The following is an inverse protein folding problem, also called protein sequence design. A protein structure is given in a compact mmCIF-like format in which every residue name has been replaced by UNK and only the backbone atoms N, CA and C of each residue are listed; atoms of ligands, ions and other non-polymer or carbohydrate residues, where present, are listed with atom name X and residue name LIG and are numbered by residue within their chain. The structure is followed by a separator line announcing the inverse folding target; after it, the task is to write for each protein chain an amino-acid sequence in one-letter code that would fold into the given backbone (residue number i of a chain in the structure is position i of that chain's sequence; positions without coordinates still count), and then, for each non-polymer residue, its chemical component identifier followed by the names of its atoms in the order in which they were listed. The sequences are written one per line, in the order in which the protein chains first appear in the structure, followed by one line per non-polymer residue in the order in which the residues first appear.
data_IF_073241962374
#
_entry.id   IF_073241962374
#
_cell.length_a   1.000
_cell.length_b   1.000
_cell.length_c   1.000
_cell.angle_alpha   90.00
_cell.angle_beta   90.00
_cell.angle_gamma   90.00
#
_symmetry.space_group_name_H-M   'P 1'
#
loop_
_entity.id
_entity.type
_entity.pdbx_description
1 polymer ?
#
# COMPACT_ATOMS: atom_id res chain seq x y z
N UNK A 1 -13.46 -15.85 16.35
CA UNK A 1 -12.17 -16.06 15.99
C UNK A 1 -12.41 -16.44 14.37
N UNK A 2 -12.30 -15.44 13.63
CA UNK A 2 -12.00 -15.13 12.35
C UNK A 2 -10.76 -15.70 11.70
N UNK A 3 -10.39 -16.68 11.27
CA UNK A 3 -9.41 -17.09 10.24
C UNK A 3 -9.15 -16.26 8.82
N UNK A 4 -8.42 -15.07 8.60
CA UNK A 4 -8.84 -14.93 6.92
C UNK A 4 -8.43 -15.57 6.27
N UNK A 5 -9.35 -16.52 5.83
CA UNK A 5 -8.41 -17.39 4.68
C UNK A 5 -7.83 -16.70 2.97
N UNK A 6 -6.05 -16.46 3.44
CA UNK A 6 -5.56 -16.15 2.33
C UNK A 6 -5.30 -17.58 1.62
N UNK A 7 -5.99 -17.45 0.48
CA UNK A 7 -5.63 -18.66 -0.03
C UNK A 7 -4.16 -18.43 -0.87
N UNK A 8 -3.58 -19.73 -1.45
CA UNK A 8 -2.12 -19.77 -1.96
C UNK A 8 -1.98 -18.29 -2.82
N UNK A 9 -1.71 -17.33 -2.72
CA UNK A 9 -0.93 -16.23 -3.67
C UNK A 9 -0.70 -16.81 -5.21
N UNK A 10 -0.85 -17.50 -5.67
CA UNK A 10 0.20 -17.91 -6.72
C UNK A 10 -0.39 -18.22 -7.92
N UNK A 11 -1.36 -17.59 -7.93
CA UNK A 11 -2.34 -17.27 -9.72
C UNK A 11 -2.39 -15.90 -10.37
N UNK A 12 -1.39 -15.28 -9.96
CA UNK A 12 -0.98 -13.92 -10.77
C UNK A 12 0.16 -13.98 -10.90
N UNK A 13 0.96 -14.28 -11.90
CA UNK A 13 2.03 -14.13 -12.91
C UNK A 13 2.17 -12.42 -12.62
N UNK A 14 3.40 -11.67 -11.93
CA UNK A 14 3.39 -10.24 -12.24
C UNK A 14 2.73 -9.26 -11.64
N UNK A 15 2.25 -8.90 -10.50
CA UNK A 15 3.06 -7.39 -9.98
C UNK A 15 3.56 -7.44 -8.69
N UNK A 16 3.92 -7.98 -7.66
CA UNK A 16 4.17 -8.23 -5.94
C UNK A 16 4.77 -6.48 -5.62
N UNK A 17 4.46 -5.44 -6.10
CA UNK A 17 5.33 -3.95 -5.65
C UNK A 17 4.56 -2.77 -6.85
N UNK A 18 3.94 -2.76 -7.79
CA UNK A 18 3.36 -2.13 -8.54
C UNK A 18 3.00 -0.66 -8.47
N UNK A 19 1.54 -0.75 -7.77
CA UNK A 19 0.53 0.11 -7.54
C UNK A 19 1.02 0.62 -6.68
N UNK A 20 1.28 0.23 -5.80
CA UNK A 20 1.89 1.19 -4.53
C UNK A 20 2.37 2.17 -4.75
N UNK A 21 3.50 1.99 -5.73
CA UNK A 21 4.83 2.59 -5.95
C UNK A 21 4.50 4.13 -6.61
N UNK A 22 3.14 3.48 -7.46
CA UNK A 22 2.14 4.72 -8.49
C UNK A 22 1.87 5.65 -7.78
N UNK A 23 0.45 4.96 -6.79
CA UNK A 23 0.23 6.28 -5.47
C UNK A 23 1.25 6.83 -5.32
N UNK A 24 2.31 6.51 -4.38
CA UNK A 24 3.35 6.74 -3.68
C UNK A 24 4.07 8.06 -4.46
N UNK A 25 4.27 7.72 -5.77
CA UNK A 25 4.97 8.61 -6.67
C UNK A 25 4.00 9.91 -6.77
N UNK A 26 2.69 9.22 -6.96
CA UNK A 26 2.27 10.80 -7.58
C UNK A 26 1.80 11.46 -6.26
N UNK A 27 1.93 11.09 -4.81
CA UNK A 27 1.28 11.65 -3.49
C UNK A 27 2.75 12.62 -3.61
N UNK A 28 4.14 11.96 -3.61
CA UNK A 28 5.44 13.17 -3.69
C UNK A 28 4.98 13.90 -5.19
N UNK A 29 4.97 13.47 -6.21
CA UNK A 29 4.88 14.13 -6.73
C UNK A 29 4.15 15.89 -6.82
N UNK A 30 2.99 15.51 -6.05
CA UNK A 30 2.08 16.48 -5.72
C UNK A 30 1.63 16.65 -4.24
N UNK A 31 2.32 16.74 -3.30
CA UNK A 31 2.68 17.21 -2.26
C UNK A 31 1.68 16.71 -1.35
N UNK A 32 1.15 15.68 -1.54
CA UNK A 32 -0.27 14.76 -1.11
C UNK A 32 0.10 14.11 -0.06
N UNK A 33 -0.79 13.64 0.56
CA UNK A 33 -0.71 12.86 2.05
C UNK A 33 -1.76 11.22 1.72
N UNK A 34 -1.03 10.18 1.63
CA UNK A 34 -2.15 9.06 1.70
C UNK A 34 -2.29 8.45 2.34
N UNK A 35 -3.67 8.35 2.70
CA UNK A 35 -4.73 8.01 3.65
C UNK A 35 -4.91 6.58 2.98
N UNK A 36 -4.36 5.49 3.90
CA UNK A 36 -4.56 3.83 3.81
C UNK A 36 -4.17 3.40 4.99
N UNK A 37 -4.33 1.72 5.02
CA UNK A 37 -4.31 0.91 6.07
C UNK A 37 -2.97 0.33 6.04
N UNK A 38 -2.36 0.14 4.65
CA UNK A 38 -0.99 -0.51 4.21
C UNK A 38 0.05 0.44 4.50
N UNK A 39 0.16 1.21 6.08
CA UNK A 39 1.16 1.82 6.21
C UNK A 39 2.24 1.37 5.80
N UNK A 40 2.73 0.49 6.29
CA UNK A 40 4.38 -0.43 6.07
C UNK A 40 4.88 -0.27 4.89
N UNK A 41 3.70 -0.64 3.96
CA UNK A 41 4.54 -0.58 2.68
C UNK A 41 4.78 1.05 1.92
N UNK A 42 4.24 1.45 2.81
CA UNK A 42 4.22 3.57 2.11
C UNK A 42 4.85 4.27 2.82
N UNK A 43 5.43 3.80 4.17
CA UNK A 43 6.79 4.02 4.32
C UNK A 43 7.66 3.86 3.99
N UNK A 44 8.18 3.14 2.91
CA UNK A 44 9.19 2.68 2.17
C UNK A 44 9.09 3.57 1.37
N UNK A 45 8.21 4.51 0.55
CA UNK A 45 8.00 5.25 -0.62
C UNK A 45 8.66 6.38 -0.07
N UNK A 46 8.91 6.91 1.33
CA UNK A 46 9.19 8.37 1.77
C UNK A 46 8.35 9.51 1.19
N UNK A 47 6.77 9.01 1.29
CA UNK A 47 5.69 9.61 1.16
C UNK A 47 5.01 10.07 3.05
N UNK A 48 4.06 11.38 2.55
CA UNK A 48 3.17 11.38 4.31
C UNK A 48 2.18 10.29 4.30
N UNK A 49 2.05 10.08 5.33
CA UNK A 49 1.04 8.49 5.40
C UNK A 49 -0.17 8.87 6.11
N UNK A 50 -1.37 8.45 6.41
CA UNK A 50 -2.37 8.92 7.22
C UNK A 50 -2.84 7.29 7.63
N UNK A 51 -3.25 6.92 8.45
CA UNK A 51 -3.58 5.33 8.69
C UNK A 51 -4.91 6.03 9.49
N UNK A 52 -5.99 5.47 8.74
CA UNK A 52 -7.63 6.14 8.93
C UNK A 52 -7.97 4.96 10.21
N UNK A 53 -7.33 4.46 11.06
CA UNK A 53 -7.78 3.85 12.19
C UNK A 53 -7.51 4.53 13.35
N UNK A 54 -6.54 4.77 13.17
CA UNK A 54 -6.11 6.15 14.42
C UNK A 54 -6.43 7.11 14.72
#
# INVERSE_FOLDING_TARGET
MFRAFRGPQAWFPEFPGNLDSLIAATAAAHGLIVVTHNVKDMERCWVRVCNPWE
#
